data_IF_582650151951
#
_entry.id   IF_582650151951
#
_cell.length_a   1.000
_cell.length_b   1.000
_cell.length_c   1.000
_cell.angle_alpha   90.00
_cell.angle_beta   90.00
_cell.angle_gamma   90.00
#
_symmetry.space_group_name_H-M   'P 1'
#
loop_
_entity.id
_entity.type
_entity.pdbx_description
1 polymer ?
#
# COMPACT_ATOMS: atom_id res chain seq x y z
N UNK A 1 -10.56 12.79 9.25
CA UNK A 1 -8.84 13.31 8.54
C UNK A 1 -9.41 14.26 8.05
N UNK A 2 -9.11 15.74 7.50
CA UNK A 2 -9.23 16.99 7.16
C UNK A 2 -8.58 17.51 6.04
N UNK A 3 -8.95 16.16 4.74
CA UNK A 3 -8.54 16.39 3.63
C UNK A 3 -9.83 16.32 2.29
N UNK A 4 -9.24 17.06 1.25
CA UNK A 4 -10.50 17.12 -0.05
C UNK A 4 -9.17 16.33 -0.96
N UNK A 5 -9.58 15.69 -2.14
CA UNK A 5 -9.65 14.79 -3.00
C UNK A 5 -10.09 15.12 -4.47
N UNK A 6 -9.12 15.96 -4.82
CA UNK A 6 -9.74 16.44 -6.53
C UNK A 6 -9.00 15.26 -7.38
N UNK A 7 -10.26 14.41 -8.02
CA UNK A 7 -9.46 13.93 -8.84
C UNK A 7 -9.48 14.14 -10.54
N UNK A 8 -8.47 14.42 -10.88
CA UNK A 8 -7.91 15.17 -12.73
C UNK A 8 -8.49 13.85 -13.39
N UNK A 9 -7.62 14.44 -15.21
CA UNK A 9 -7.78 14.02 -16.37
C UNK A 9 -6.47 12.68 -16.25
N UNK A 10 -5.54 13.01 -15.32
CA UNK A 10 -4.44 12.04 -15.04
C UNK A 10 -3.47 12.15 -13.75
N UNK A 11 -4.19 12.70 -13.21
CA UNK A 11 -3.08 12.84 -11.65
C UNK A 11 -4.92 13.25 -10.79
N UNK A 12 -4.08 12.91 -9.37
CA UNK A 12 -4.94 13.05 -8.33
C UNK A 12 -4.14 14.52 -7.76
N UNK A 13 -5.18 15.66 -7.31
CA UNK A 13 -4.80 16.61 -5.93
C UNK A 13 -5.48 16.33 -4.10
N UNK A 14 -4.64 16.43 -3.81
CA UNK A 14 -5.08 16.20 -2.65
C UNK A 14 -4.47 17.53 -1.57
N UNK A 15 -5.23 18.37 -0.90
CA UNK A 15 -5.45 19.01 -0.03
C UNK A 15 -5.64 19.00 1.39
N UNK A 16 -4.39 19.03 2.42
CA UNK A 16 -5.04 18.97 3.87
C UNK A 16 -5.41 20.46 3.96
N UNK A 17 -6.79 20.48 5.04
CA UNK A 17 -7.12 21.38 5.24
C UNK A 17 -6.94 22.12 6.64
N UNK A 18 -6.41 21.22 7.38
CA UNK A 18 -6.15 21.49 8.48
C UNK A 18 -4.89 22.31 8.55
N UNK A 19 -5.35 23.61 9.17
CA UNK A 19 -4.16 25.02 8.50
C UNK A 19 -2.69 24.50 10.03
N UNK A 20 -2.85 23.79 10.86
CA UNK A 20 -2.17 23.45 12.17
C UNK A 20 -0.99 22.38 11.38
N UNK A 21 -1.53 21.44 10.43
CA UNK A 21 -1.07 20.52 10.17
C UNK A 21 -0.73 19.92 8.95
N UNK A 22 -0.95 21.03 7.95
CA UNK A 22 -1.16 21.00 6.13
C UNK A 22 0.26 21.37 5.74
N UNK A 23 1.16 21.87 6.53
CA UNK A 23 2.48 21.93 6.13
C UNK A 23 3.33 20.97 6.61
N UNK A 24 2.91 20.17 7.59
CA UNK A 24 3.83 19.09 8.27
C UNK A 24 3.53 17.87 7.53
N UNK A 25 2.15 17.74 7.24
CA UNK A 25 1.90 16.94 6.32
C UNK A 25 2.25 16.47 4.76
N UNK A 26 2.41 18.04 4.07
CA UNK A 26 3.01 17.89 2.51
C UNK A 26 4.40 17.24 3.11
N UNK A 27 5.25 18.20 3.77
CA UNK A 27 6.67 17.91 3.97
C UNK A 27 7.17 16.13 4.18
N UNK A 28 6.26 15.27 5.48
CA UNK A 28 6.05 14.40 5.21
C UNK A 28 6.02 13.70 4.05
N UNK A 29 4.60 13.90 3.30
CA UNK A 29 5.05 13.10 2.33
C UNK A 29 5.95 13.47 1.24
N UNK A 30 6.42 14.72 1.14
CA UNK A 30 7.57 15.03 0.09
C UNK A 30 8.51 14.11 0.62
N UNK A 31 9.11 13.79 1.79
CA UNK A 31 9.69 12.79 2.19
C UNK A 31 10.24 11.64 2.11
N UNK A 32 8.59 10.89 2.14
CA UNK A 32 8.35 9.63 1.73
C UNK A 32 8.29 9.02 0.61
N UNK A 33 7.79 10.14 -0.83
CA UNK A 33 8.00 10.26 -2.12
C UNK A 33 9.76 10.29 -2.62
N UNK A 34 10.70 10.89 -1.55
CA UNK A 34 11.82 11.32 -1.94
C UNK A 34 12.49 10.18 -1.62
N UNK A 35 12.35 9.00 -0.02
CA UNK A 35 12.54 8.06 0.03
C UNK A 35 12.00 6.68 -1.18
N UNK A 36 11.02 6.54 -1.40
CA UNK A 36 10.52 5.53 -2.63
C UNK A 36 11.32 5.84 -3.45
N UNK A 37 11.12 7.41 -4.45
CA UNK A 37 11.70 7.31 -5.29
C UNK A 37 13.79 6.37 -5.13
N UNK A 38 14.37 7.12 -4.11
CA UNK A 38 15.75 6.90 -3.78
C UNK A 38 15.98 5.10 -4.02
N UNK A 39 14.87 5.16 -3.48
CA UNK A 39 15.06 3.07 -2.97
C UNK A 39 14.70 2.86 -4.55
N UNK A 40 13.85 3.05 -5.41
CA UNK A 40 13.56 2.61 -6.70
C UNK A 40 12.29 1.89 -6.37
N UNK A 41 11.16 2.06 -5.43
CA UNK A 41 10.29 1.49 -5.12
C UNK A 41 9.24 0.76 -6.26
N UNK A 42 8.63 0.09 -7.13
CA UNK A 42 8.05 -0.06 -8.14
C UNK A 42 6.84 -0.30 -7.19
N UNK A 43 5.76 -0.04 -8.91
CA UNK A 43 4.43 -0.68 -8.30
C UNK A 43 3.92 1.06 -7.19
N UNK A 44 4.18 1.75 -7.44
CA UNK A 44 3.84 3.13 -6.43
C UNK A 44 3.26 4.25 -7.29
N UNK A 45 2.63 5.10 -6.37
CA UNK A 45 2.29 6.28 -7.18
C UNK A 45 3.51 7.50 -7.13
N UNK A 46 3.31 8.68 -8.00
CA UNK A 46 4.96 9.42 -7.34
C UNK A 46 4.02 10.95 -7.22
N UNK A 47 4.71 11.62 -6.04
CA UNK A 47 4.62 13.43 -6.65
C UNK A 47 5.23 13.95 -7.34
N UNK A 48 4.25 14.28 -8.32
CA UNK A 48 4.42 15.29 -9.42
C UNK A 48 4.55 16.72 -8.62
N UNK A 49 4.30 17.26 -7.95
CA UNK A 49 4.43 18.43 -7.23
C UNK A 49 3.88 18.44 -5.84
N UNK A 50 4.49 19.14 -5.30
CA UNK A 50 4.19 19.75 -3.90
C UNK A 50 3.62 21.35 -3.68
N UNK A 51 3.04 21.92 -2.36
CA UNK A 51 2.58 23.54 -2.71
C UNK A 51 2.32 23.63 -1.03
N UNK A 52 3.56 23.64 -0.35
CA UNK A 52 3.14 23.73 1.37
C UNK A 52 2.26 24.68 1.82
N UNK A 53 2.53 25.81 1.26
CA UNK A 53 1.73 26.94 1.73
C UNK A 53 0.22 26.95 0.94
N UNK A 54 -0.07 25.69 0.43
CA UNK A 54 -1.59 25.97 0.30
C UNK A 54 -1.91 24.16 0.59
N UNK A 55 -1.51 23.32 1.43
CA UNK A 55 -1.17 22.05 1.72
C UNK A 55 -1.79 21.12 0.59
N UNK A 56 -1.18 21.29 -0.43
CA UNK A 56 -1.36 20.80 -1.42
C UNK A 56 -0.34 19.87 -2.06
N UNK A 57 -0.71 18.53 -2.38
CA UNK A 57 -0.08 17.31 -3.14
C UNK A 57 -0.37 16.93 -4.50
N UNK A 58 0.48 16.91 -5.44
CA UNK A 58 -0.37 16.43 -6.96
C UNK A 58 0.48 15.31 -6.99
N UNK A 59 -0.75 13.78 -7.25
CA UNK A 59 -0.02 12.74 -7.12
C UNK A 59 0.03 12.33 -8.16
N UNK A 60 0.52 11.07 -9.29
CA UNK A 60 0.34 10.23 -10.33
C UNK A 60 0.94 9.08 -10.72
N UNK A 61 0.49 7.81 -11.42
CA UNK A 61 -0.69 8.09 -12.18
C UNK A 61 -1.85 7.96 -11.81
N UNK A 62 -2.85 8.27 -12.09
CA UNK A 62 -4.41 7.95 -12.12
C UNK A 62 -4.82 6.91 -11.92
N UNK A 63 -5.40 6.20 -11.32
CA UNK A 63 -5.98 4.22 -11.50
C UNK A 63 -7.36 4.18 -11.71
N UNK A 64 -7.60 2.92 -11.43
CA UNK A 64 -9.02 2.72 -11.03
C UNK A 64 -9.27 1.87 -9.49
N UNK A 65 -9.97 2.52 -9.06
CA UNK A 65 -10.27 1.91 -7.80
C UNK A 65 -11.30 1.02 -8.19
N UNK A 66 -10.82 -0.64 -8.63
CA UNK A 66 -11.02 -2.02 -8.54
C UNK A 66 -10.89 -2.85 -7.66
N UNK A 67 -12.15 -3.69 -7.40
CA UNK A 67 -11.00 -4.86 -6.84
C UNK A 67 -10.83 -6.21 -8.09
N UNK A 68 -10.03 -6.99 -7.46
CA UNK A 68 -9.75 -8.12 -8.16
C UNK A 68 -11.00 -9.27 -8.59
N UNK A 69 -11.60 -9.60 -10.35
CA UNK A 69 -12.39 -10.39 -10.41
C UNK A 69 -12.27 -11.64 -10.72
N UNK A 70 -11.15 -12.27 -10.49
CA UNK A 70 -10.98 -13.66 -10.10
C UNK A 70 -9.17 -13.60 -9.44
N UNK A 71 -9.11 -15.33 -8.95
CA UNK A 71 -8.05 -15.76 -8.41
C UNK A 71 -6.58 -15.05 -9.47
N UNK A 72 -7.07 -15.09 -10.32
CA UNK A 72 -5.40 -14.44 -11.58
C UNK A 72 -4.80 -13.34 -10.85
N UNK A 73 -6.13 -12.52 -11.30
CA UNK A 73 -6.45 -10.71 -10.78
C UNK A 73 -6.28 -10.64 -9.29
N UNK A 74 -5.97 -11.61 -8.41
CA UNK A 74 -6.05 -11.40 -6.95
C UNK A 74 -4.44 -11.40 -6.79
N UNK A 75 -3.95 -12.42 -7.62
CA UNK A 75 -2.27 -12.82 -7.30
C UNK A 75 -1.69 -11.92 -7.58
N UNK A 76 -2.05 -11.19 -9.43
CA UNK A 76 -1.76 -10.60 -10.01
C UNK A 76 -1.08 -8.85 -9.37
N UNK A 77 -2.50 -8.53 -8.37
CA UNK A 77 -2.58 -7.14 -7.26
C UNK A 77 -1.44 -7.46 -6.13
N UNK A 78 -1.81 -9.00 -5.76
CA UNK A 78 -0.88 -9.36 -4.18
C UNK A 78 0.69 -9.31 -4.59
N UNK A 79 1.05 -9.71 -5.66
CA UNK A 79 2.31 -9.56 -6.69
C UNK A 79 2.94 -8.43 -6.47
N UNK A 80 2.31 -7.48 -6.98
CA UNK A 80 2.74 -6.07 -7.18
C UNK A 80 2.98 -5.34 -5.94
N UNK A 81 1.84 -5.85 -5.01
CA UNK A 81 2.01 -4.94 -3.44
C UNK A 81 3.24 -5.67 -2.78
N UNK A 82 3.46 -6.75 -2.94
CA UNK A 82 5.16 -7.70 -2.40
C UNK A 82 5.82 -7.39 -2.74
N UNK A 83 5.88 -7.06 -4.29
CA UNK A 83 6.93 -6.26 -4.80
C UNK A 83 7.65 -4.84 -4.48
N UNK A 84 6.80 -4.35 -4.08
CA UNK A 84 6.95 -2.88 -3.61
C UNK A 84 7.47 -3.10 -1.99
N UNK A 85 6.48 -4.15 -1.53
CA UNK A 85 7.02 -4.11 -0.02
C UNK A 85 8.68 -4.72 0.61
N UNK A 86 8.97 -5.45 -0.35
CA UNK A 86 10.56 -6.47 -0.75
C UNK A 86 11.14 -5.11 -0.97
N UNK A 87 11.10 -3.99 -1.76
CA UNK A 87 12.16 -3.08 -1.24
C UNK A 87 12.14 -1.68 -0.33
N UNK A 88 10.67 -1.68 0.08
CA UNK A 88 10.67 -0.30 1.14
C UNK A 88 11.01 -0.98 2.23
N UNK A 89 11.01 -2.58 2.42
CA UNK A 89 11.33 -3.40 3.46
C UNK A 89 12.88 -3.77 4.02
N UNK A 90 13.11 -3.65 2.69
CA UNK A 90 14.91 -4.25 2.58
C UNK A 90 15.97 -2.72 2.92
N UNK A 91 17.09 -3.09 3.69
CA UNK A 91 18.43 -1.78 2.92
C UNK A 91 18.32 -1.11 4.57
N UNK A 92 18.99 -0.03 4.40
CA UNK A 92 19.20 0.43 6.15
C UNK A 92 18.14 1.81 6.10
N UNK A 93 17.08 1.97 5.00
CA UNK A 93 16.34 2.99 5.56
C UNK A 93 14.96 2.82 5.13
N UNK A 94 14.77 1.44 6.07
CA UNK A 94 12.94 0.67 5.62
C UNK A 94 11.89 1.95 5.92
N UNK A 95 10.89 1.44 5.02
CA UNK A 95 9.65 2.52 5.24
C UNK A 95 8.74 1.47 5.22
N UNK A 96 7.63 1.71 6.47
CA UNK A 96 6.37 0.99 5.92
C UNK A 96 5.33 1.51 5.48
N UNK A 97 3.99 0.88 4.70
CA UNK A 97 3.13 1.83 4.44
C UNK A 97 1.65 1.65 5.59
N UNK A 98 1.73 0.92 6.59
CA UNK A 98 0.84 1.13 8.00
C UNK A 98 -1.06 0.84 7.34
N UNK A 99 -1.21 1.73 6.39
CA UNK A 99 -2.60 1.41 5.69
C UNK A 99 -2.78 0.57 4.48
N UNK A 100 -2.47 -0.50 4.22
CA UNK A 100 -2.64 -1.23 3.14
C UNK A 100 -3.82 -1.79 3.06
N UNK A 101 -4.57 -1.55 2.06
CA UNK A 101 -6.15 -2.07 2.10
C UNK A 101 -6.61 -1.99 0.58
N UNK A 102 -7.57 -2.32 0.13
CA UNK A 102 -8.06 -2.56 -1.53
C UNK A 102 -8.50 -1.24 -1.40
N UNK A 103 -9.03 0.03 -0.94
CA UNK A 103 -9.37 1.40 -1.05
C UNK A 103 -7.77 1.50 -1.90
N UNK A 104 -6.61 1.47 -1.33
CA UNK A 104 -5.44 2.05 -1.44
C UNK A 104 -4.31 1.79 -2.57
N UNK A 105 -5.31 0.30 -3.08
CA UNK A 105 -4.75 0.17 -4.19
C UNK A 105 -5.74 0.44 -5.60
N UNK A 106 -4.72 1.01 -6.88
CA UNK A 106 -5.51 1.07 -7.68
C UNK A 106 -5.28 0.19 -8.92
N UNK A 107 -5.77 -0.28 -9.87
CA UNK A 107 -5.22 -0.78 -11.32
C UNK A 107 -4.60 -0.01 -12.17
N UNK A 108 -3.80 0.26 -13.07
CA UNK A 108 -3.63 1.04 -13.87
C UNK A 108 -4.00 0.22 -15.20
N UNK A 109 -4.65 0.48 -15.92
CA UNK A 109 -5.02 -0.05 -17.41
C UNK A 109 -3.39 -0.32 -18.22
N UNK A 110 -3.55 -1.44 -18.90
CA UNK A 110 -2.78 -2.27 -19.49
C UNK A 110 -2.80 -1.16 -20.88
N UNK A 111 -1.74 -1.71 -21.77
CA UNK A 111 -2.22 -1.07 -23.60
C UNK A 111 -2.07 -2.40 -24.38
N UNK A 112 -2.38 -2.62 -25.12
CA UNK A 112 -2.15 -3.95 -26.14
C UNK A 112 -0.57 -4.89 -26.04
N UNK A 113 0.51 -3.78 -25.47
CA UNK A 113 1.62 -4.27 -25.12
C UNK A 113 2.30 -4.43 -23.73
N UNK A 114 1.16 -4.19 -22.86
CA UNK A 114 1.73 -3.72 -21.71
C UNK A 114 0.86 -4.25 -20.55
N UNK A 115 0.53 -5.51 -20.14
CA UNK A 115 -0.01 -5.51 -19.17
C UNK A 115 -0.85 -4.82 -18.36
N UNK A 116 -2.51 -4.66 -17.49
CA UNK A 116 -2.52 -3.66 -16.35
C UNK A 116 -1.59 -3.89 -15.29
N UNK A 117 -1.64 -3.11 -14.83
CA UNK A 117 -0.40 -3.13 -12.95
C UNK A 117 -1.82 -3.05 -12.20
N UNK A 118 -0.99 -3.32 -10.67
CA UNK A 118 -2.01 -2.73 -9.47
C UNK A 118 -0.52 -1.74 -9.03
N UNK A 119 -1.00 -1.28 -8.32
CA UNK A 119 0.10 -0.20 -7.52
C UNK A 119 -0.79 0.20 -6.46
N UNK A 120 0.26 0.81 -5.10
CA UNK A 120 -0.32 1.02 -3.94
C UNK A 120 0.04 2.92 -3.65
N UNK A 121 -1.12 3.15 -3.48
CA UNK A 121 -1.39 4.22 -3.03
C UNK A 121 -1.83 4.86 -1.50
N UNK A 122 -1.77 6.36 -1.41
CA UNK A 122 -2.55 6.93 -0.02
C UNK A 122 -0.81 6.47 1.38
N UNK A 123 0.00 7.33 0.89
CA UNK A 123 1.03 7.13 1.91
C UNK A 123 1.20 8.16 2.85
N UNK A 124 -0.65 8.80 3.45
CA UNK A 124 0.01 9.57 4.61
C UNK A 124 -0.01 9.05 5.85
N UNK A 125 -0.48 7.43 5.84
CA UNK A 125 0.16 6.46 7.22
C UNK A 125 1.70 6.41 7.28
N UNK A 126 2.53 6.69 6.03
CA UNK A 126 3.70 5.77 5.94
C UNK A 126 4.92 6.43 7.01
N UNK A 127 5.67 5.36 7.32
CA UNK A 127 7.19 5.76 8.53
C UNK A 127 7.79 4.90 8.62
N UNK A 128 8.76 5.80 8.55
CA UNK A 128 10.08 5.07 9.31
C UNK A 128 10.61 4.66 10.77
N UNK A 129 11.22 3.75 11.08
CA UNK A 129 11.82 3.14 12.16
C UNK A 129 12.36 4.74 13.21
N UNK A 130 12.02 4.91 14.30
CA UNK A 130 10.89 4.40 14.99
C UNK A 130 9.46 4.33 14.97
N UNK A 131 8.77 3.81 14.69
CA UNK A 131 7.32 3.93 14.11
C UNK A 131 6.52 4.40 15.07
N UNK A 132 5.73 5.16 14.76
CA UNK A 132 4.89 5.72 16.11
C UNK A 132 3.38 5.04 15.96
N UNK A 133 2.74 4.77 16.83
CA UNK A 133 1.22 3.89 17.04
C UNK A 133 0.47 4.59 16.26
N UNK A 134 -0.39 4.18 15.17
CA UNK A 134 -1.49 4.83 14.08
C UNK A 134 -2.50 4.62 14.80
N UNK A 135 -3.04 4.82 16.68
CA UNK A 135 -3.88 5.58 17.00
C UNK A 135 -5.61 5.77 16.45
N UNK A 136 -5.35 6.36 15.49
CA UNK A 136 -6.63 6.98 14.59
C UNK A 136 -7.12 5.76 13.22
N UNK A 137 -6.47 4.73 13.37
CA UNK A 137 -6.93 4.11 12.24
C UNK A 137 -7.91 2.75 12.39
N UNK A 138 -8.94 2.43 12.28
CA UNK A 138 -9.85 1.29 12.48
C UNK A 138 -9.04 0.31 13.08
N UNK A 139 -9.22 -0.73 14.43
CA UNK A 139 -8.60 -1.57 14.59
C UNK A 139 -9.11 -2.94 13.94
N UNK A 140 -10.27 -3.06 13.33
CA UNK A 140 -11.07 -3.99 12.04
C UNK A 140 -10.36 -4.18 11.12
N UNK A 141 -9.29 -3.08 10.73
CA UNK A 141 -8.77 -2.69 9.54
C UNK A 141 -7.53 -3.40 9.48
N UNK A 142 -6.69 -3.02 10.37
CA UNK A 142 -5.22 -3.19 10.51
C UNK A 142 -4.81 -4.25 11.74
N UNK A 143 -3.44 -4.74 11.17
CA UNK A 143 -2.46 -5.16 12.18
C UNK A 143 -2.60 -4.89 13.78
N UNK A 144 -2.60 -5.53 14.82
CA UNK A 144 -2.76 -5.30 16.07
C UNK A 144 -1.59 -4.31 16.19
N UNK A 145 -0.96 -4.87 15.88
CA UNK A 145 0.67 -4.55 15.55
C UNK A 145 1.33 -3.17 15.61
N UNK A 146 -0.11 -2.42 14.29
CA UNK A 146 0.04 -0.83 14.15
C UNK A 146 -0.14 0.02 15.20
N UNK A 147 -0.82 -0.45 15.94
CA UNK A 147 -0.94 0.22 17.24
C UNK A 147 -0.48 0.07 18.68
N UNK A 148 1.24 0.03 18.21
CA UNK A 148 2.06 -0.33 19.22
C UNK A 148 2.94 0.49 18.56
N UNK A 149 3.88 1.02 19.44
CA UNK A 149 5.64 1.68 18.95
C UNK A 149 6.42 0.34 18.77
N UNK A 150 7.17 1.19 17.81
CA UNK A 150 8.67 0.69 17.17
C UNK A 150 8.13 -1.07 16.61
N UNK A 151 6.89 -1.03 15.94
CA UNK A 151 6.54 -1.80 15.31
C UNK A 151 7.70 -2.03 13.55
N UNK A 152 7.55 -3.25 12.88
CA UNK A 152 8.58 -2.96 11.34
C UNK A 152 7.05 -3.53 10.38
N UNK A 153 7.65 -4.13 9.54
CA UNK A 153 7.03 -4.00 8.06
C UNK A 153 6.01 -5.40 8.23
N UNK A 154 6.04 -5.97 9.46
CA UNK A 154 5.04 -7.11 9.95
C UNK A 154 3.54 -6.92 9.56
N UNK A 155 3.35 -5.36 9.94
CA UNK A 155 1.98 -4.85 10.15
C UNK A 155 1.84 -4.91 8.46
N UNK A 156 2.67 -4.31 7.74
CA UNK A 156 2.07 -4.28 6.26
C UNK A 156 1.93 -5.94 5.67
N UNK A 157 3.04 -6.95 5.98
CA UNK A 157 2.35 -8.11 5.73
C UNK A 157 1.09 -8.58 6.36
N UNK A 158 0.49 -8.78 6.90
CA UNK A 158 -0.48 -8.88 7.82
C UNK A 158 -1.36 -8.48 7.31
N UNK A 159 -1.65 -6.64 6.63
CA UNK A 159 -2.85 -5.92 5.75
C UNK A 159 -2.38 -7.12 4.80
N UNK A 160 -1.38 -7.31 3.90
CA UNK A 160 -1.43 -8.41 2.92
C UNK A 160 -2.14 -9.55 2.86
N UNK A 161 -1.71 -10.41 4.45
CA UNK A 161 -2.52 -11.55 4.02
C UNK A 161 -4.06 -11.18 4.55
N UNK A 162 -4.39 -10.16 4.70
CA UNK A 162 -5.89 -9.44 4.95
C UNK A 162 -6.59 -9.19 3.44
N UNK A 163 -5.92 -8.56 3.04
CA UNK A 163 -5.99 -8.64 1.43
C UNK A 163 -6.82 -9.85 0.70
N UNK A 164 -5.98 -10.98 0.62
CA UNK A 164 -6.22 -12.06 0.01
C UNK A 164 -7.51 -12.64 1.09
N UNK A 165 -7.69 -12.98 2.34
CA UNK A 165 -8.62 -13.43 2.97
C UNK A 165 -9.62 -12.62 2.70
N UNK A 166 -9.90 -10.92 2.56
CA UNK A 166 -11.16 -10.32 2.19
C UNK A 166 -11.56 -10.76 0.81
N UNK A 167 -10.55 -11.11 0.15
CA UNK A 167 -11.37 -11.51 -0.83
C UNK A 167 -11.92 -12.37 -1.14
N UNK A 168 -11.88 -13.19 -0.47
CA UNK A 168 -13.02 -14.62 -0.20
C UNK A 168 -14.75 -14.06 0.09
N UNK A 169 -14.89 -13.39 -0.14
CA UNK A 169 -16.33 -12.32 0.29
C UNK A 169 -16.51 -11.77 -0.85
N UNK A 170 -15.90 -11.96 -1.95
CA UNK A 170 -16.60 -11.31 -3.45
C UNK A 170 -16.08 -12.27 -4.38
N UNK A 171 -14.85 -13.23 -4.43
CA UNK A 171 -14.01 -14.19 -5.52
C UNK A 171 -14.79 -15.87 -4.74
N UNK A 172 -15.53 -16.26 -5.76
CA UNK A 172 -15.83 -17.21 -5.63
C UNK A 172 -14.51 -18.50 -6.24
N UNK A 173 -13.93 -19.91 -5.68
CA UNK A 173 -13.37 -20.33 -5.71
C UNK A 173 -11.84 -19.96 -5.92
N UNK A 174 -11.29 -19.27 -4.85
CA UNK A 174 -10.22 -18.75 -4.43
C UNK A 174 -9.43 -20.62 -3.67
N UNK A 175 -8.40 -21.10 -4.21
CA UNK A 175 -8.00 -21.98 -3.89
C UNK A 175 -7.78 -21.98 -2.14
N UNK A 176 -7.86 -23.26 -1.84
CA UNK A 176 -7.79 -23.05 -0.21
C UNK A 176 -6.14 -22.77 -0.05
N UNK A 177 -5.56 -23.41 -0.37
CA UNK A 177 -3.90 -23.40 -0.23
C UNK A 177 -4.10 -21.59 -0.18
N UNK A 178 -4.03 -20.59 -1.00
CA UNK A 178 -3.79 -19.33 -1.27
C UNK A 178 -4.33 -18.68 -0.20
N UNK A 179 -5.76 -19.24 0.45
CA UNK A 179 -6.56 -18.56 1.85
C UNK A 179 -5.86 -19.23 3.16
N UNK A 180 -4.93 -20.34 3.17
CA UNK A 180 -4.23 -20.39 4.15
C UNK A 180 -3.17 -19.87 4.20
N UNK A 181 -2.22 -19.58 3.48
CA UNK A 181 -0.84 -18.50 3.04
C UNK A 181 -1.39 -17.02 3.56
N UNK A 182 -2.62 -16.85 2.88
CA UNK A 182 -3.69 -15.32 3.63
C UNK A 182 -3.63 -15.30 4.71
N UNK A 183 -4.41 -16.41 5.79
CA UNK A 183 -3.90 -16.98 6.93
C UNK A 183 -3.04 -16.76 8.10
N UNK A 184 -1.74 -17.15 7.62
CA UNK A 184 -0.59 -17.15 7.99
C UNK A 184 0.62 -15.86 7.68
N UNK A 185 0.33 -15.12 6.62
CA UNK A 185 0.26 -13.60 6.59
C UNK A 185 0.03 -13.12 7.83
N UNK A 186 -1.14 -13.66 8.31
CA UNK A 186 -1.78 -12.90 9.27
C UNK A 186 -1.82 -12.89 10.70
N UNK A 187 -0.32 -14.31 10.94
CA UNK A 187 -0.37 -15.01 12.01
C UNK A 187 0.95 -14.22 13.01
N UNK A 188 1.42 -15.00 14.14
CA UNK A 188 2.62 -14.88 14.42
C UNK A 188 3.86 -15.07 13.46
N UNK A 189 3.79 -15.91 12.67
CA UNK A 189 4.49 -16.76 12.35
C UNK A 189 4.78 -16.45 10.63
N UNK A 190 4.10 -15.14 10.42
CA UNK A 190 4.07 -14.65 8.91
C UNK A 190 5.34 -14.47 8.76
N UNK A 191 5.40 -14.80 6.88
CA UNK A 191 6.73 -14.51 6.14
C UNK A 191 7.30 -12.91 6.06
N UNK A 192 8.74 -12.57 5.97
CA UNK A 192 9.17 -11.47 5.36
C UNK A 192 8.25 -11.25 3.81
N UNK A 193 8.59 -9.92 3.59
CA UNK A 193 7.97 -9.46 2.04
C UNK A 193 8.66 -10.67 0.56
N UNK A 194 9.90 -10.65 1.35
CA UNK A 194 10.59 -11.62 0.26
C UNK A 194 9.90 -12.88 -0.09
N UNK A 195 9.95 -13.74 1.30
CA UNK A 195 9.26 -15.18 1.04
C UNK A 195 7.90 -14.98 1.19
N UNK A 196 7.06 -13.96 1.25
CA UNK A 196 5.83 -13.86 0.76
C UNK A 196 5.49 -13.73 -0.31
N UNK A 197 6.48 -12.84 -1.51
CA UNK A 197 6.72 -12.89 -2.89
C UNK A 197 7.12 -14.10 -3.48
N UNK A 198 7.85 -14.93 -2.74
CA UNK A 198 8.16 -16.20 -3.31
C UNK A 198 6.89 -17.17 -3.43
N UNK A 199 6.32 -17.36 -2.12
CA UNK A 199 5.20 -18.53 -1.77
C UNK A 199 3.97 -18.36 -2.74
N UNK A 200 3.55 -16.46 -2.95
CA UNK A 200 2.56 -16.31 -4.23
C UNK A 200 2.91 -16.38 -5.97
N UNK A 201 4.15 -16.31 -6.12
CA UNK A 201 4.50 -16.62 -7.28
C UNK A 201 4.53 -18.33 -7.96
N UNK A 202 4.73 -19.05 -6.39
CA UNK A 202 4.71 -20.68 -6.86
C UNK A 202 2.91 -21.15 -7.25
N UNK A 203 1.91 -19.93 -7.04
CA UNK A 203 0.89 -20.25 -7.31
C UNK A 203 1.02 -19.63 -8.87
N UNK A 204 1.80 -18.89 -9.05
CA UNK A 204 1.37 -18.30 -10.91
C UNK A 204 2.53 -19.33 -11.74
N UNK A 205 2.74 -20.33 -11.09
CA UNK A 205 3.37 -20.88 -12.27
C UNK A 205 2.85 -22.38 -12.41
#
# INVERSE_FOLDING_TARGET
DKKIIVVWATNIKKTFTDRMESNTRVEKLKNVYNLLKKKGVPNVDNLLQAKNEKGEVYLGPKGMSVRPKNQRELLEAIVCILEALVVMHGGDEPIFHQDIRWPNIIRLPGSSSVPSKWILIDWDEADEPPTQPAIHLAKENHAPGVFQENHHGEVDIWSVGKLITEASKWLIGISPKILELGREMRSNNRPNAQDALKNIKSFMA
#
